data_IF_730606252945
#
_entry.id   IF_730606252945
#
_cell.length_a   1.000
_cell.length_b   1.000
_cell.length_c   1.000
_cell.angle_alpha   90.00
_cell.angle_beta   90.00
_cell.angle_gamma   90.00
#
_symmetry.space_group_name_H-M   'P 1'
#
loop_
_entity.id
_entity.type
_entity.pdbx_description
1 polymer ?
#
# COMPACT_ATOMS: atom_id res chain seq x y z
N UNK A 1 58.92 -9.71 -19.09
CA UNK A 1 58.37 -9.26 -19.88
C UNK A 1 56.38 -9.46 -19.46
N UNK A 2 55.82 -8.86 -19.45
CA UNK A 2 54.53 -8.13 -19.25
C UNK A 2 53.68 -9.59 -19.22
N UNK A 3 52.80 -9.30 -18.18
CA UNK A 3 51.49 -9.29 -18.10
C UNK A 3 50.92 -8.82 -16.53
N UNK A 4 50.55 -7.81 -16.15
CA UNK A 4 49.28 -7.09 -16.67
C UNK A 4 48.14 -7.16 -16.64
N UNK A 5 47.06 -7.03 -15.89
CA UNK A 5 46.27 -5.55 -15.60
C UNK A 5 45.29 -6.06 -16.74
N UNK A 6 43.82 -5.56 -15.95
CA UNK A 6 42.85 -4.72 -16.76
C UNK A 6 41.94 -5.92 -17.63
N UNK A 7 40.11 -5.97 -16.74
CA UNK A 7 39.38 -5.34 -17.05
C UNK A 7 38.89 -4.32 -18.73
N UNK A 8 37.78 -5.14 -19.17
CA UNK A 8 37.42 -4.78 -20.59
C UNK A 8 36.10 -4.93 -20.19
N UNK A 9 35.23 -4.34 -19.53
CA UNK A 9 33.52 -3.23 -20.11
C UNK A 9 33.37 -4.14 -21.14
N UNK A 10 32.03 -4.33 -21.32
CA UNK A 10 31.24 -4.28 -22.51
C UNK A 10 29.77 -3.73 -22.09
N UNK A 11 29.95 -2.79 -22.35
CA UNK A 11 28.60 -1.94 -23.17
C UNK A 11 27.69 -2.78 -23.94
N UNK A 12 26.19 -3.42 -23.81
CA UNK A 12 25.50 -3.04 -24.96
C UNK A 12 24.20 -2.12 -24.28
N UNK A 13 24.03 -1.29 -25.50
CA UNK A 13 22.97 -0.56 -25.17
C UNK A 13 21.90 -1.00 -26.85
N UNK A 14 20.98 -0.25 -26.94
CA UNK A 14 20.28 -0.96 -28.18
C UNK A 14 19.28 -2.02 -28.06
N UNK A 15 17.94 -1.98 -28.65
CA UNK A 15 17.46 -0.93 -29.23
C UNK A 15 15.82 -1.53 -29.26
N UNK A 16 14.66 -0.31 -28.97
CA UNK A 16 13.53 -0.56 -29.44
C UNK A 16 13.03 -1.14 -30.90
N UNK A 17 12.17 -2.61 -31.14
CA UNK A 17 11.31 -2.30 -32.41
C UNK A 17 10.28 -1.67 -32.26
N UNK A 18 10.17 -0.55 -33.56
CA UNK A 18 8.92 0.27 -33.39
C UNK A 18 7.45 -0.90 -34.22
N UNK A 19 6.21 -0.17 -34.43
CA UNK A 19 5.46 -0.47 -35.08
C UNK A 19 4.38 0.37 -35.15
N UNK A 20 4.56 1.41 -35.99
CA UNK A 20 3.71 2.51 -36.30
C UNK A 20 2.30 1.97 -37.44
N UNK A 21 1.53 1.85 -37.11
CA UNK A 21 0.00 1.68 -37.65
C UNK A 21 -1.22 2.57 -37.76
N UNK A 22 -1.16 3.82 -38.47
CA UNK A 22 -2.18 3.68 -39.27
C UNK A 22 -3.38 4.68 -38.55
N UNK A 23 -3.71 5.97 -38.74
CA UNK A 23 -4.87 6.95 -38.37
C UNK A 23 -5.93 6.78 -39.71
N UNK A 24 -6.84 5.62 -39.82
CA UNK A 24 -7.75 5.93 -41.05
C UNK A 24 -8.67 4.98 -40.18
N UNK A 25 -9.95 5.56 -40.26
CA UNK A 25 -11.31 5.48 -40.46
C UNK A 25 -11.55 3.93 -39.82
N UNK A 26 -12.67 4.28 -38.42
CA UNK A 26 -13.56 3.43 -37.94
C UNK A 26 -14.40 4.22 -37.37
N UNK A 27 -15.60 5.38 -38.59
CA UNK A 27 -16.85 5.70 -38.18
C UNK A 27 -17.55 4.65 -37.76
N UNK A 28 -17.77 4.15 -37.06
CA UNK A 28 -19.84 3.89 -36.44
C UNK A 28 -19.21 2.79 -34.95
N UNK A 29 -19.12 3.01 -33.93
CA UNK A 29 -19.49 2.26 -32.51
C UNK A 29 -19.66 3.80 -31.90
N UNK A 30 -20.71 4.23 -32.50
CA UNK A 30 -21.14 5.81 -31.21
C UNK A 30 -22.40 5.65 -30.70
N UNK A 31 -22.65 4.53 -29.98
CA UNK A 31 -24.19 4.17 -29.34
C UNK A 31 -23.76 3.48 -28.34
N UNK A 32 -24.12 3.31 -27.04
CA UNK A 32 -23.41 2.80 -25.78
C UNK A 32 -22.28 2.96 -25.32
N UNK A 33 -21.70 3.94 -25.88
CA UNK A 33 -20.49 4.59 -24.43
C UNK A 33 -20.78 4.48 -23.08
N UNK A 34 -21.06 3.39 -22.55
CA UNK A 34 -21.07 3.72 -20.56
C UNK A 34 -20.14 4.84 -20.88
N UNK A 35 -21.03 5.51 -19.46
CA UNK A 35 -19.97 6.76 -18.70
C UNK A 35 -19.49 5.46 -18.11
N UNK A 36 -18.06 5.46 -18.22
CA UNK A 36 -17.01 4.44 -17.18
C UNK A 36 -16.81 6.06 -15.56
N UNK A 37 -18.07 5.66 -15.34
CA UNK A 37 -17.90 6.23 -14.29
C UNK A 37 -16.34 5.88 -13.52
N UNK A 38 -16.02 7.03 -13.59
CA UNK A 38 -14.18 6.51 -13.51
C UNK A 38 -14.13 6.63 -11.73
N UNK A 39 -14.01 5.43 -11.13
CA UNK A 39 -13.90 5.34 -9.51
C UNK A 39 -12.33 6.03 -9.09
N UNK A 40 -12.41 6.88 -8.21
CA UNK A 40 -11.25 7.28 -7.46
C UNK A 40 -10.08 6.47 -8.12
N UNK A 41 -8.71 7.00 -8.61
CA UNK A 41 -8.00 6.03 -8.37
C UNK A 41 -7.54 5.14 -7.44
N UNK A 42 -7.74 3.93 -7.59
CA UNK A 42 -7.76 2.89 -6.33
C UNK A 42 -6.43 3.13 -5.78
N UNK A 43 -6.26 3.22 -4.44
CA UNK A 43 -5.43 3.85 -3.62
C UNK A 43 -4.10 2.27 -4.21
N UNK A 44 -3.03 2.67 -4.76
CA UNK A 44 -2.11 1.80 -4.84
C UNK A 44 -2.67 0.28 -4.61
N UNK A 45 -2.71 -0.91 -5.88
CA UNK A 45 -3.41 -1.66 -6.08
C UNK A 45 -2.17 -2.84 -5.61
N UNK A 46 -1.14 -2.22 -5.33
CA UNK A 46 0.65 -3.21 -4.50
C UNK A 46 0.10 -2.83 -3.31
N UNK A 47 -0.36 -1.81 -2.61
CA UNK A 47 -0.31 -1.24 -1.02
C UNK A 47 -1.48 -1.94 -0.95
N UNK A 48 -2.36 -2.45 -1.83
CA UNK A 48 -3.46 -3.58 -1.42
C UNK A 48 -3.98 -4.12 -2.40
N UNK A 49 -3.69 -5.33 -2.09
CA UNK A 49 -3.54 -6.40 -3.37
C UNK A 49 -5.72 -6.75 -3.36
N UNK A 50 -6.35 -7.14 -4.06
CA UNK A 50 -7.46 -7.74 -4.25
C UNK A 50 -7.42 -8.97 -5.53
N UNK A 51 -7.64 -9.94 -4.62
CA UNK A 51 -7.79 -10.73 -6.14
C UNK A 51 -8.97 -10.91 -7.29
N UNK A 52 -9.13 -11.04 -7.89
CA UNK A 52 -10.44 -10.58 -9.44
C UNK A 52 -11.37 -11.84 -8.48
N UNK A 53 -12.68 -10.61 -8.48
CA UNK A 53 -13.90 -11.17 -7.90
C UNK A 53 -14.06 -12.19 -8.84
N UNK A 54 -14.38 -13.79 -8.38
CA UNK A 54 -15.17 -14.78 -8.61
C UNK A 54 -16.53 -15.00 -8.33
N UNK A 55 -17.50 -14.80 -9.06
CA UNK A 55 -18.82 -14.93 -8.26
C UNK A 55 -18.88 -16.01 -9.50
N UNK A 56 -19.91 -17.06 -8.89
CA UNK A 56 -20.49 -18.32 -9.78
C UNK A 56 -21.53 -17.59 -10.82
N UNK A 57 -21.67 -18.25 -11.77
CA UNK A 57 -22.88 -17.85 -12.31
C UNK A 57 -24.15 -18.59 -11.91
N UNK A 58 -25.22 -17.39 -11.55
CA UNK A 58 -26.56 -17.51 -10.90
C UNK A 58 -27.28 -18.75 -12.00
N UNK A 59 -26.97 -20.29 -11.37
CA UNK A 59 -27.82 -21.03 -12.33
C UNK A 59 -29.02 -21.12 -11.92
N UNK A 60 -30.32 -20.82 -12.74
CA UNK A 60 -32.07 -20.76 -12.69
C UNK A 60 -31.86 -22.13 -12.04
N UNK A 61 -32.55 -22.97 -11.44
CA UNK A 61 -32.74 -24.44 -11.25
C UNK A 61 -34.20 -24.41 -11.09
N UNK A 62 -34.76 -23.48 -10.70
CA UNK A 62 -36.29 -23.39 -10.59
C UNK A 62 -36.67 -22.10 -11.93
N UNK A 63 -38.39 -22.56 -12.20
CA UNK A 63 -38.91 -21.67 -13.10
C UNK A 63 -39.66 -20.33 -12.39
N UNK A 64 -39.19 -20.56 -11.09
CA UNK A 64 -39.91 -18.99 -10.29
C UNK A 64 -38.84 -18.25 -9.64
N UNK A 65 -39.15 -16.98 -10.00
CA UNK A 65 -38.29 -15.85 -9.84
C UNK A 65 -37.56 -15.82 -8.47
N UNK A 66 -36.13 -16.01 -8.44
CA UNK A 66 -35.24 -15.61 -7.07
C UNK A 66 -35.87 -14.50 -6.38
N UNK A 67 -36.43 -14.08 -4.80
CA UNK A 67 -36.71 -12.36 -4.49
C UNK A 67 -35.66 -11.76 -4.60
N UNK A 68 -34.47 -12.63 -4.64
CA UNK A 68 -33.10 -11.66 -4.17
C UNK A 68 -32.49 -10.72 -5.10
N UNK A 69 -33.15 -11.83 -6.49
CA UNK A 69 -32.44 -10.46 -7.83
C UNK A 69 -33.89 -9.48 -8.25
N UNK A 70 -34.54 -9.77 -7.40
CA UNK A 70 -35.84 -8.26 -7.70
C UNK A 70 -36.02 -7.41 -6.15
N UNK A 71 -35.52 -7.99 -5.10
CA UNK A 71 -34.50 -7.05 -4.09
C UNK A 71 -33.58 -6.17 -4.42
N UNK A 72 -32.70 -6.63 -4.93
CA UNK A 72 -31.20 -5.92 -6.01
C UNK A 72 -31.71 -4.99 -6.28
N UNK A 73 -32.23 -5.33 -7.99
CA UNK A 73 -33.20 -4.49 -8.54
C UNK A 73 -33.80 -3.18 -8.63
N UNK A 74 -34.57 -3.49 -7.29
CA UNK A 74 -35.24 -2.29 -6.49
C UNK A 74 -34.50 -1.39 -5.74
N UNK A 75 -33.29 -2.12 -5.02
CA UNK A 75 -32.41 -0.93 -4.51
C UNK A 75 -31.23 -0.67 -5.23
N UNK A 76 -31.10 -1.26 -6.89
CA UNK A 76 -30.32 -0.33 -7.52
C UNK A 76 -31.37 1.09 -8.36
N UNK A 77 -32.44 1.02 -8.36
CA UNK A 77 -33.90 1.92 -9.32
C UNK A 77 -34.03 2.61 -8.00
N UNK A 78 -34.55 2.38 -6.64
CA UNK A 78 -34.55 3.37 -5.66
C UNK A 78 -33.79 4.25 -5.04
N UNK A 79 -32.59 3.63 -4.52
CA UNK A 79 -31.61 4.48 -4.22
C UNK A 79 -30.43 4.05 -4.61
N UNK A 80 -29.84 3.45 -5.19
CA UNK A 80 -28.31 3.56 -5.69
C UNK A 80 -28.37 4.61 -7.07
N UNK A 81 -29.46 4.56 -8.23
CA UNK A 81 -29.26 5.31 -9.15
C UNK A 81 -29.39 6.77 -8.56
N UNK A 82 -30.46 7.46 -7.86
CA UNK A 82 -30.54 8.36 -7.56
C UNK A 82 -29.32 8.81 -6.50
N UNK A 83 -28.59 8.23 -5.65
CA UNK A 83 -27.82 8.61 -5.25
C UNK A 83 -26.91 8.74 -6.01
N UNK A 84 -26.13 8.16 -7.09
CA UNK A 84 -24.99 8.22 -8.07
C UNK A 84 -25.17 9.51 -8.95
N UNK A 85 -26.65 9.59 -9.44
CA UNK A 85 -27.16 11.07 -10.16
C UNK A 85 -26.59 12.34 -9.28
N UNK A 86 -27.05 12.15 -7.75
CA UNK A 86 -26.55 13.36 -6.77
C UNK A 86 -25.50 13.69 -6.64
N UNK A 87 -24.63 12.31 -6.71
CA UNK A 87 -22.76 12.46 -6.43
C UNK A 87 -22.41 13.05 -7.92
N UNK A 88 -22.54 12.39 -8.56
CA UNK A 88 -22.16 12.95 -10.16
C UNK A 88 -22.35 14.73 -10.11
N UNK A 89 -23.71 15.25 -9.77
CA UNK A 89 -23.82 16.38 -9.64
C UNK A 89 -22.77 17.22 -8.56
N UNK A 90 -22.70 16.35 -7.64
CA UNK A 90 -21.72 17.50 -6.88
C UNK A 90 -19.98 17.46 -7.08
N UNK A 91 -19.43 16.25 -7.75
CA UNK A 91 -18.60 16.10 -8.26
C UNK A 91 -18.56 16.97 -9.19
N UNK A 92 -19.49 17.14 -10.66
CA UNK A 92 -19.59 18.53 -11.45
C UNK A 92 -19.46 19.71 -10.69
N UNK A 93 -19.89 19.73 -9.98
CA UNK A 93 -20.21 21.57 -8.88
C UNK A 93 -18.25 21.27 -7.96
N UNK A 94 -18.00 20.22 -7.81
CA UNK A 94 -16.63 20.08 -7.13
C UNK A 94 -14.91 20.14 -8.81
N UNK A 95 -15.42 19.38 -9.16
CA UNK A 95 -14.43 19.75 -10.17
C UNK A 95 -13.84 21.06 -11.11
N UNK A 96 -15.20 22.30 -11.11
CA UNK A 96 -15.04 23.55 -11.13
C UNK A 96 -13.97 24.34 -10.13
N UNK A 97 -14.45 23.84 -8.58
CA UNK A 97 -13.16 24.51 -7.44
C UNK A 97 -12.46 23.47 -7.00
N UNK A 98 -11.41 22.57 -7.57
CA UNK A 98 -10.35 21.70 -7.18
C UNK A 98 -9.54 22.41 -6.40
N UNK A 99 -9.84 21.82 -5.47
CA UNK A 99 -8.52 22.03 -4.36
C UNK A 99 -7.51 21.42 -4.62
N UNK A 100 -5.94 21.19 -4.48
CA UNK A 100 -4.92 20.73 -4.64
C UNK A 100 -3.97 20.70 -3.11
N UNK A 101 -3.65 19.56 -2.64
CA UNK A 101 -2.97 19.56 -1.23
C UNK A 101 -1.99 18.63 -1.83
N UNK A 102 -0.79 18.91 -1.09
CA UNK A 102 0.16 17.87 -1.27
C UNK A 102 1.18 17.29 -0.08
N UNK A 103 1.97 16.13 -0.60
CA UNK A 103 2.23 15.40 0.74
C UNK A 103 3.51 16.54 1.12
N UNK A 104 3.91 16.34 2.25
CA UNK A 104 4.63 16.72 3.31
C UNK A 104 5.97 16.01 2.76
N UNK A 105 6.97 16.34 2.32
CA UNK A 105 8.27 15.54 2.50
C UNK A 105 9.91 16.22 3.49
N UNK A 106 9.76 15.27 4.40
CA UNK A 106 10.98 15.67 5.20
C UNK A 106 11.98 14.92 4.80
N UNK A 107 13.26 16.02 4.69
CA UNK A 107 14.38 15.67 4.71
C UNK A 107 14.79 14.78 5.44
N UNK A 108 15.65 13.35 5.39
CA UNK A 108 16.59 12.85 6.18
C UNK A 108 17.66 13.87 6.99
N UNK A 109 17.73 13.97 8.57
CA UNK A 109 18.69 14.55 9.26
C UNK A 109 19.49 13.51 9.56
N UNK A 110 20.51 13.74 10.23
CA UNK A 110 21.56 12.66 10.95
C UNK A 110 20.65 12.43 12.17
N UNK A 111 21.14 10.75 12.44
CA UNK A 111 20.66 10.23 13.48
C UNK A 111 21.67 10.15 15.22
N UNK A 112 20.95 10.18 15.87
CA UNK A 112 21.77 10.47 17.02
C UNK A 112 22.54 9.92 17.09
N UNK A 113 23.72 8.85 16.91
CA UNK A 113 24.74 8.04 16.81
C UNK A 113 25.85 9.23 16.33
N UNK A 114 25.43 10.07 15.21
CA UNK A 114 26.40 11.43 14.64
C UNK A 114 26.42 12.43 15.38
N UNK A 115 25.62 12.95 16.55
CA UNK A 115 25.65 14.17 17.44
C UNK A 115 26.79 13.95 18.37
N UNK A 116 27.50 14.93 18.32
CA UNK A 116 28.31 15.15 19.44
C UNK A 116 27.47 15.29 21.09
N UNK A 117 28.60 15.19 21.61
CA UNK A 117 27.61 15.06 23.07
C UNK A 117 27.72 16.60 23.57
N UNK A 118 26.35 17.22 24.35
CA UNK A 118 26.34 18.21 24.36
C UNK A 118 25.27 19.24 23.53
N UNK A 119 25.44 18.51 22.09
CA UNK A 119 24.35 19.64 20.85
C UNK A 119 22.98 19.09 21.24
N UNK A 120 22.44 20.02 22.38
CA UNK A 120 21.01 20.18 21.79
C UNK A 120 20.15 20.00 20.79
N UNK A 121 20.57 20.81 20.14
CA UNK A 121 19.75 21.09 18.22
C UNK A 121 20.14 19.62 17.80
N UNK A 122 20.76 19.32 17.76
CA UNK A 122 21.56 18.00 16.92
C UNK A 122 20.80 16.63 17.50
N UNK A 123 20.14 16.64 19.12
CA UNK A 123 19.30 15.79 19.43
C UNK A 123 17.95 16.11 19.47
N UNK A 124 17.53 17.42 19.29
CA UNK A 124 16.39 17.31 19.30
C UNK A 124 15.66 17.13 17.63
N UNK A 125 16.67 17.42 16.65
CA UNK A 125 16.19 17.24 15.16
C UNK A 125 16.29 15.64 14.71
N UNK A 126 17.15 15.04 15.75
CA UNK A 126 17.20 13.34 15.47
C UNK A 126 16.03 12.64 16.29
N UNK A 127 15.60 13.38 17.52
CA UNK A 127 14.24 12.56 18.09
C UNK A 127 13.17 12.84 17.39
N UNK A 128 12.69 14.38 16.39
CA UNK A 128 11.97 14.39 15.90
C UNK A 128 12.01 13.69 14.94
N UNK A 129 12.79 13.19 13.79
CA UNK A 129 13.01 12.34 12.94
C UNK A 129 12.41 10.86 13.17
N UNK A 130 13.03 10.34 14.87
CA UNK A 130 12.88 9.22 15.44
C UNK A 130 11.17 8.90 15.66
N UNK A 131 10.50 10.22 16.24
CA UNK A 131 9.22 10.35 16.33
C UNK A 131 8.31 10.18 14.87
N UNK A 132 8.47 10.36 13.82
CA UNK A 132 8.00 10.46 12.78
C UNK A 132 8.19 9.25 12.55
N UNK A 133 8.86 8.85 12.18
CA UNK A 133 9.49 7.17 11.68
C UNK A 133 8.91 6.35 12.62
N UNK A 134 8.55 6.57 14.06
CA UNK A 134 7.60 5.73 14.72
C UNK A 134 5.99 5.62 14.03
N UNK A 135 5.90 6.88 13.81
CA UNK A 135 4.27 6.79 13.93
C UNK A 135 4.09 6.30 12.27
N UNK A 136 4.98 6.36 11.55
CA UNK A 136 5.23 5.42 10.07
C UNK A 136 5.07 4.07 10.07
N UNK A 137 5.68 3.63 11.28
CA UNK A 137 6.16 2.76 11.09
C UNK A 137 4.93 1.82 12.03
N UNK A 138 3.87 2.58 12.86
CA UNK A 138 2.59 2.15 13.24
C UNK A 138 1.71 1.67 12.14
N UNK A 139 1.87 3.25 11.42
CA UNK A 139 0.86 2.65 10.20
C UNK A 139 1.07 1.46 9.34
N UNK A 140 2.35 1.18 9.35
CA UNK A 140 2.72 0.25 8.30
C UNK A 140 2.20 -0.69 8.94
N UNK A 141 2.27 -1.50 10.38
CA UNK A 141 1.69 -2.53 11.20
C UNK A 141 0.24 -2.50 10.59
N UNK A 142 -0.53 -1.00 10.74
CA UNK A 142 -2.33 -0.91 10.81
C UNK A 142 -2.35 -1.56 9.21
N UNK A 143 -2.04 -0.84 8.17
CA UNK A 143 -2.03 -1.32 6.80
C UNK A 143 -2.33 -2.96 6.77
N UNK A 144 -0.84 -3.36 6.87
CA UNK A 144 -0.92 -4.86 7.06
C UNK A 144 -2.06 -5.42 7.77
N UNK A 145 -2.04 -5.49 9.32
CA UNK A 145 -3.09 -6.12 9.89
C UNK A 145 -4.41 -5.46 8.66
N UNK A 146 -4.77 -4.71 8.22
CA UNK A 146 -6.12 -4.24 7.50
C UNK A 146 -6.14 -5.42 5.80
N UNK A 147 -5.01 -5.83 5.29
CA UNK A 147 -4.63 -6.83 4.53
C UNK A 147 -5.01 -8.02 4.67
N UNK A 148 -4.54 -8.68 6.58
CA UNK A 148 -5.13 -9.66 7.07
C UNK A 148 -5.98 -9.55 7.19
N UNK A 149 -6.88 -8.72 7.99
CA UNK A 149 -8.18 -8.89 8.17
C UNK A 149 -9.34 -8.71 6.23
N UNK A 150 -8.81 -7.91 5.71
CA UNK A 150 -9.23 -7.64 3.55
C UNK A 150 -9.60 -9.50 4.09
N UNK A 151 -8.13 -10.19 3.96
CA UNK A 151 -8.01 -11.56 3.37
C UNK A 151 -9.04 -12.66 4.62
N UNK A 152 -8.94 -12.89 5.49
CA UNK A 152 -9.79 -13.38 6.61
C UNK A 152 -11.58 -12.79 6.25
N UNK A 153 -12.11 -11.80 5.38
CA UNK A 153 -13.12 -11.40 5.28
C UNK A 153 -13.56 -11.94 3.89
N UNK A 154 -12.77 -12.32 3.17
CA UNK A 154 -12.90 -12.21 1.67
C UNK A 154 -13.03 -14.31 2.07
N UNK A 155 -12.15 -15.20 2.74
CA UNK A 155 -12.06 -16.26 2.23
C UNK A 155 -13.50 -16.71 3.72
N UNK A 156 -13.91 -16.49 4.71
CA UNK A 156 -14.39 -17.06 5.34
C UNK A 156 -13.79 -18.19 6.02
N UNK A 157 -14.47 -19.39 5.90
CA UNK A 157 -13.93 -20.67 6.22
C UNK A 157 -12.71 -21.17 6.23
N UNK A 158 -12.74 -20.84 4.82
CA UNK A 158 -11.36 -21.51 4.37
C UNK A 158 -9.63 -20.25 4.33
N UNK A 159 -10.08 -19.72 5.61
CA UNK A 159 -8.71 -18.68 5.64
C UNK A 159 -7.54 -19.10 6.03
N UNK A 160 -7.39 -20.43 6.89
CA UNK A 160 -6.09 -20.86 7.40
C UNK A 160 -5.02 -21.16 6.35
N UNK A 161 -6.23 -21.78 5.29
CA UNK A 161 -4.95 -22.20 3.86
C UNK A 161 -4.45 -21.18 2.66
N UNK A 162 -5.58 -20.43 2.75
CA UNK A 162 -5.51 -19.15 1.38
C UNK A 162 -4.96 -18.09 1.84
N UNK A 163 -4.70 -17.73 3.20
CA UNK A 163 -4.51 -16.28 3.65
C UNK A 163 -2.73 -16.57 4.43
N UNK A 164 -2.18 -17.58 4.13
CA UNK A 164 -1.16 -18.24 4.60
C UNK A 164 0.15 -17.03 4.36
N UNK A 165 0.34 -16.52 3.45
CA UNK A 165 1.05 -15.65 2.86
C UNK A 165 0.24 -14.10 3.75
N UNK A 166 -0.25 -13.64 3.98
CA UNK A 166 -0.88 -12.42 4.40
C UNK A 166 0.03 -12.71 6.18
N UNK A 167 -0.71 -13.95 6.58
CA UNK A 167 -0.56 -13.97 7.95
C UNK A 167 1.27 -13.95 8.45
N UNK A 168 2.07 -15.10 7.13
CA UNK A 168 3.28 -14.74 7.54
C UNK A 168 3.82 -13.36 7.39
N UNK A 169 3.28 -12.49 6.73
CA UNK A 169 4.05 -11.23 6.33
C UNK A 169 3.65 -10.42 7.46
N UNK A 170 2.28 -10.36 8.02
CA UNK A 170 1.81 -9.70 9.68
C UNK A 170 2.70 -10.17 10.63
N UNK A 171 3.45 -11.79 10.53
CA UNK A 171 4.32 -11.96 11.71
C UNK A 171 5.97 -11.75 11.81
N UNK A 172 6.46 -11.40 10.45
CA UNK A 172 7.54 -10.68 10.46
C UNK A 172 7.62 -9.31 10.44
N UNK A 173 6.22 -8.53 10.16
CA UNK A 173 6.35 -7.61 10.47
C UNK A 173 6.14 -6.78 11.64
N UNK A 174 5.26 -7.65 12.74
CA UNK A 174 4.71 -7.68 13.80
C UNK A 174 6.13 -8.01 14.87
N UNK A 175 6.69 -9.11 14.41
CA UNK A 175 8.12 -9.47 15.34
C UNK A 175 8.92 -8.12 15.28
N UNK A 176 9.43 -7.87 13.88
CA UNK A 176 10.40 -6.33 13.34
C UNK A 176 9.94 -5.44 14.26
N UNK A 177 8.39 -5.10 14.29
CA UNK A 177 7.90 -3.67 14.92
C UNK A 177 8.50 -3.79 16.65
N UNK A 178 7.76 -5.14 17.34
CA UNK A 178 8.10 -5.44 18.95
C UNK A 178 9.27 -5.52 18.87
N UNK A 179 10.67 -6.31 17.89
CA UNK A 179 12.02 -5.98 18.51
C UNK A 179 12.73 -4.59 18.52
N UNK A 180 12.05 -3.45 17.35
CA UNK A 180 12.10 -2.29 17.56
C UNK A 180 12.10 -1.17 18.56
N UNK A 181 10.59 -1.55 18.80
CA UNK A 181 9.80 -0.55 19.82
C UNK A 181 8.92 -0.95 20.76
N UNK A 182 9.66 -2.33 20.95
CA UNK A 182 8.96 -3.01 22.37
C UNK A 182 9.77 -2.35 23.67
N UNK A 183 8.86 -2.57 24.96
CA UNK A 183 9.36 -2.18 26.46
C UNK A 183 9.97 -1.03 26.49
N UNK A 184 9.60 0.24 25.12
CA UNK A 184 10.59 1.34 25.62
C UNK A 184 9.67 2.15 26.65
N UNK A 185 8.81 1.82 26.80
CA UNK A 185 7.58 2.53 27.77
C UNK A 185 6.92 4.10 27.33
N UNK A 186 6.07 4.61 28.06
CA UNK A 186 5.04 5.23 27.66
C UNK A 186 6.38 6.66 27.43
N UNK A 187 7.28 6.92 27.40
CA UNK A 187 8.37 8.04 27.46
C UNK A 187 9.48 7.35 26.70
N UNK A 188 9.27 6.65 25.09
CA UNK A 188 10.35 6.68 24.32
C UNK A 188 10.84 7.43 23.51
N UNK A 189 12.13 7.49 23.41
CA UNK A 189 12.51 7.99 23.07
C UNK A 189 13.77 7.32 22.05
N UNK A 190 14.23 8.20 20.91
CA UNK A 190 15.55 7.36 20.20
C UNK A 190 16.64 7.20 20.84
N UNK A 191 17.12 7.82 22.32
CA UNK A 191 18.25 7.57 22.86
C UNK A 191 17.62 5.57 22.89
N UNK A 192 16.42 5.68 23.77
CA UNK A 192 16.08 4.42 24.61
C UNK A 192 16.27 3.53 23.83
N UNK A 193 15.83 3.27 21.96
CA UNK A 193 15.78 2.54 21.01
C UNK A 193 17.27 2.35 20.78
N UNK A 194 18.04 3.71 20.83
CA UNK A 194 19.92 3.11 20.84
C UNK A 194 20.14 2.11 21.63
N UNK A 195 19.89 2.40 22.82
CA UNK A 195 20.39 1.33 24.28
C UNK A 195 19.87 0.23 23.75
N UNK A 196 18.28 -0.25 23.70
CA UNK A 196 17.92 -1.21 23.04
C UNK A 196 19.04 -2.59 22.07
N UNK A 197 19.33 -1.40 20.79
CA UNK A 197 19.49 -1.50 19.56
C UNK A 197 21.12 -2.21 19.84
N UNK A 198 21.86 -1.74 20.71
CA UNK A 198 23.39 -2.06 21.75
C UNK A 198 23.56 -3.33 22.03
N UNK A 199 22.32 -3.68 23.29
CA UNK A 199 22.11 -4.65 23.91
C UNK A 199 21.54 -5.75 22.83
N UNK A 200 21.31 -5.55 21.63
CA UNK A 200 20.69 -6.59 20.63
C UNK A 200 21.97 -6.78 20.04
N UNK A 201 22.77 -6.05 19.81
CA UNK A 201 24.35 -6.04 19.26
C UNK A 201 24.89 -6.76 20.03
N UNK A 202 25.01 -6.54 21.27
CA UNK A 202 26.12 -7.36 22.41
C UNK A 202 25.56 -8.69 22.32
N UNK A 203 24.27 -9.12 22.68
CA UNK A 203 24.09 -10.29 22.86
C UNK A 203 24.02 -10.91 21.57
N UNK A 204 23.65 -10.92 20.17
CA UNK A 204 23.96 -11.22 19.12
C UNK A 204 25.83 -12.00 18.85
N UNK A 205 26.74 -10.95 19.31
CA UNK A 205 27.77 -11.07 19.24
C UNK A 205 28.07 -12.28 20.07
N UNK A 206 27.59 -12.26 21.27
CA UNK A 206 28.21 -13.57 22.52
C UNK A 206 27.87 -14.44 21.99
N UNK A 207 26.38 -14.78 21.39
CA UNK A 207 25.90 -15.82 20.51
C UNK A 207 26.63 -16.74 19.20
N UNK A 208 27.57 -15.52 19.04
CA UNK A 208 28.41 -15.97 17.52
C UNK A 208 29.69 -16.30 18.05
N UNK A 209 30.70 -16.01 19.37
CA UNK A 209 31.37 -16.64 19.96
C UNK A 209 31.40 -17.94 20.17
#
# INVERSE_FOLDING_TARGET
MTSKFAIVLSLHCACAPQGVLSRSNCGLCLILGKTSHKMPRDYDKEAYPEPPRQTPVVDKQTALPNPALFLSKVFYYTVDLPVTTFRDTVDSIRSKNKLVYYHQKFRRVPDLTECQEGDYPCYYEAEMQWRRDYKVDQEIVKVIQERLRACQQREGHSYQQNCAKEIQQFNEVTKNYQSRYGDLGAYASARKCLMKQKERMMAAQAQSA
#
